data_IF_976777465864
#
_entry.id   IF_976777465864
#
_cell.length_a   1.000
_cell.length_b   1.000
_cell.length_c   1.000
_cell.angle_alpha   90.00
_cell.angle_beta   90.00
_cell.angle_gamma   90.00
#
_symmetry.space_group_name_H-M   'P 1'
#
loop_
_entity.id
_entity.type
_entity.pdbx_description
1 polymer ?
#
# COMPACT_ATOMS: atom_id res chain seq x y z
N UNK A 1 15.58 8.15 -14.15
CA UNK A 1 15.22 8.58 -12.84
C UNK A 1 13.49 8.98 -12.62
N UNK A 2 13.00 9.66 -13.42
CA UNK A 2 11.65 10.15 -13.71
C UNK A 2 10.57 8.54 -13.43
N UNK A 3 11.13 7.58 -13.57
CA UNK A 3 9.88 6.48 -13.80
C UNK A 3 10.39 5.79 -12.65
N UNK A 4 11.08 5.71 -11.81
CA UNK A 4 11.76 5.16 -10.37
C UNK A 4 10.76 5.99 -9.56
N UNK A 5 11.39 7.26 -9.87
CA UNK A 5 10.26 8.10 -8.60
C UNK A 5 9.01 8.02 -8.48
N UNK A 6 8.74 8.19 -9.72
CA UNK A 6 7.15 7.27 -9.53
C UNK A 6 6.76 6.30 -9.25
N UNK A 7 7.22 5.02 -9.44
CA UNK A 7 6.91 3.73 -8.44
C UNK A 7 7.18 3.79 -7.09
N UNK A 8 8.22 4.69 -6.88
CA UNK A 8 8.35 5.05 -5.09
C UNK A 8 7.33 6.05 -4.57
N UNK A 9 6.80 6.96 -5.67
CA UNK A 9 5.56 7.82 -5.11
C UNK A 9 4.34 6.70 -5.39
N UNK A 10 4.01 5.77 -5.91
CA UNK A 10 2.76 5.06 -5.48
C UNK A 10 2.57 4.45 -5.01
N UNK A 11 4.34 3.68 -4.64
CA UNK A 11 4.23 2.81 -3.77
C UNK A 11 3.53 3.71 -1.86
N UNK A 12 4.26 4.72 -2.16
CA UNK A 12 4.00 5.49 -0.75
C UNK A 12 2.83 5.83 -0.61
N UNK A 13 2.28 6.38 -2.39
CA UNK A 13 0.35 6.43 -1.95
C UNK A 13 -0.56 5.34 -1.19
N UNK A 14 0.14 4.15 -2.03
CA UNK A 14 -0.37 2.59 -1.62
C UNK A 14 -0.57 2.41 0.31
N UNK A 15 0.73 2.85 0.46
CA UNK A 15 0.91 2.96 2.12
C UNK A 15 0.09 3.71 2.85
N UNK A 16 0.12 4.75 2.43
CA UNK A 16 -0.63 6.48 2.48
C UNK A 16 -2.45 5.98 3.03
N UNK A 17 -2.83 5.42 1.68
CA UNK A 17 -4.00 4.63 2.08
C UNK A 17 -4.24 3.71 2.84
N UNK A 18 -4.04 2.68 2.86
CA UNK A 18 -3.60 1.17 3.98
C UNK A 18 -3.99 1.99 4.79
N UNK A 19 -2.56 2.87 5.24
CA UNK A 19 -2.54 3.36 6.88
C UNK A 19 -3.57 4.37 7.39
N UNK A 20 -4.40 5.05 6.11
CA UNK A 20 -5.41 5.72 6.38
C UNK A 20 -6.94 3.95 6.97
N UNK A 21 -7.07 3.65 6.06
CA UNK A 21 -7.80 2.48 6.23
C UNK A 21 -7.44 1.82 7.32
N UNK A 22 -6.31 1.41 7.47
CA UNK A 22 -6.40 0.46 9.10
C UNK A 22 -6.62 1.28 10.23
N UNK A 23 -5.67 2.52 10.20
CA UNK A 23 -6.58 3.84 11.51
C UNK A 23 -7.86 3.13 11.43
N UNK A 24 -8.75 3.70 10.32
CA UNK A 24 -10.35 3.68 10.50
C UNK A 24 -10.83 1.72 11.19
N UNK A 25 -10.29 1.21 10.76
CA UNK A 25 -10.39 -0.08 11.24
C UNK A 25 -10.61 -0.50 12.42
N UNK A 26 -8.99 -0.08 13.09
CA UNK A 26 -8.85 0.06 14.77
C UNK A 26 -9.50 1.26 15.25
N UNK A 27 -10.17 2.64 14.57
CA UNK A 27 -10.71 2.73 15.76
C UNK A 27 -12.55 2.58 15.49
N UNK A 28 -13.01 2.06 14.77
CA UNK A 28 -14.18 1.62 15.00
C UNK A 28 -14.07 -0.09 15.54
N UNK A 29 -15.16 -0.41 16.31
CA UNK A 29 -16.01 -1.60 17.20
C UNK A 29 -16.33 -2.53 15.64
N UNK A 30 -16.84 -1.97 14.77
CA UNK A 30 -17.79 -2.78 13.96
C UNK A 30 -17.07 -2.52 12.59
N UNK A 31 -17.65 -3.62 11.68
CA UNK A 31 -16.52 -3.82 10.49
C UNK A 31 -17.14 -2.37 9.52
N UNK A 32 -16.51 -1.75 8.92
CA UNK A 32 -16.88 -0.65 7.74
C UNK A 32 -17.21 -1.39 6.27
N UNK A 33 -16.81 -2.57 6.28
CA UNK A 33 -17.78 -2.92 4.78
C UNK A 33 -18.58 -4.27 5.35
N UNK A 34 -19.34 -4.34 6.56
CA UNK A 34 -20.00 -5.36 7.08
C UNK A 34 -19.55 -6.33 7.16
N UNK A 35 -18.00 -7.10 7.49
CA UNK A 35 -17.56 -8.25 7.00
C UNK A 35 -15.66 -7.61 7.56
N UNK A 36 -15.12 -8.13 8.17
CA UNK A 36 -13.59 -8.10 9.15
C UNK A 36 -12.97 -8.79 7.94
N UNK A 37 -13.06 -9.96 7.13
CA UNK A 37 -12.51 -10.64 6.36
C UNK A 37 -12.33 -9.73 5.15
N UNK A 38 -13.41 -8.87 4.58
CA UNK A 38 -13.22 -7.92 3.82
C UNK A 38 -12.39 -6.96 3.75
N UNK A 39 -12.53 -6.16 4.99
CA UNK A 39 -11.39 -5.01 5.41
C UNK A 39 -9.76 -5.57 5.34
N UNK A 40 -9.49 -7.16 5.81
CA UNK A 40 -8.21 -7.61 6.19
C UNK A 40 -7.45 -7.86 4.86
N UNK A 41 -8.65 -8.64 3.74
CA UNK A 41 -8.30 -8.61 2.27
C UNK A 41 -7.65 -7.07 1.65
N UNK A 42 -8.86 -6.46 2.29
CA UNK A 42 -8.43 -4.68 1.37
C UNK A 42 -7.13 -4.01 1.56
N UNK A 43 -6.69 -4.18 2.91
CA UNK A 43 -5.58 -3.80 3.57
C UNK A 43 -4.25 -4.68 2.84
N UNK A 44 -4.42 -6.17 2.94
CA UNK A 44 -3.70 -6.94 2.19
C UNK A 44 -3.12 -6.42 0.80
N UNK A 45 -4.22 -6.00 0.31
CA UNK A 45 -3.98 -6.00 -1.28
C UNK A 45 -3.18 -4.32 -1.38
N UNK A 46 -3.50 -3.92 -0.44
CA UNK A 46 -3.41 -2.28 -0.27
C UNK A 46 -1.27 -1.97 -0.03
N UNK A 47 -1.56 -3.04 1.27
CA UNK A 47 -0.11 -3.33 1.35
C UNK A 47 0.83 -3.95 0.77
N UNK A 48 0.77 -5.08 0.08
CA UNK A 48 1.61 -6.00 -0.82
C UNK A 48 1.61 -5.09 -2.09
N UNK A 49 0.32 -4.51 -2.52
CA UNK A 49 0.46 -3.61 -3.88
C UNK A 49 1.57 -2.45 -3.54
N UNK A 50 1.86 -1.83 -2.63
CA UNK A 50 2.68 -0.85 -2.11
C UNK A 50 4.10 -2.03 -2.48
N UNK A 51 4.55 -3.12 -1.34
CA UNK A 51 5.75 -3.98 -1.43
C UNK A 51 5.87 -4.22 -2.78
N UNK A 52 5.18 -4.16 -3.57
CA UNK A 52 5.77 -5.04 -5.34
C UNK A 52 5.85 -3.25 -5.71
N UNK A 53 5.28 -2.45 -5.53
CA UNK A 53 5.79 -1.08 -6.07
C UNK A 53 7.06 -0.33 -5.65
N UNK A 54 6.95 -0.83 -4.65
CA UNK A 54 8.66 -0.63 -3.58
C UNK A 54 9.77 -1.34 -3.85
N UNK A 55 9.47 -2.89 -4.36
CA UNK A 55 10.78 -3.81 -4.85
C UNK A 55 11.08 -3.50 -6.62
N UNK A 56 10.05 -2.90 -7.51
CA UNK A 56 10.61 -2.96 -8.55
C UNK A 56 11.28 -1.57 -8.34
N UNK A 57 10.80 -0.94 -7.96
CA UNK A 57 11.39 1.21 -7.71
C UNK A 57 12.56 0.78 -7.37
N UNK A 58 13.22 0.30 -6.34
CA UNK A 58 14.08 -0.31 -5.92
C UNK A 58 15.02 -1.24 -6.52
N UNK A 59 14.72 -2.21 -7.38
CA UNK A 59 15.00 -3.17 -8.09
C UNK A 59 15.75 -2.04 -9.80
N UNK A 60 15.06 -1.37 -10.45
CA UNK A 60 14.83 -0.39 -10.92
C UNK A 60 15.96 0.93 -10.38
N UNK A 61 16.10 0.99 -9.60
CA UNK A 61 16.63 2.17 -8.68
C UNK A 61 18.67 1.26 -9.04
N UNK A 62 18.31 0.48 -8.24
CA UNK A 62 19.91 -0.43 -8.42
C UNK A 62 20.23 -0.64 -9.86
N UNK A 63 19.87 -1.08 -10.57
CA UNK A 63 19.78 -1.43 -12.19
C UNK A 63 20.52 -0.22 -12.91
N UNK A 64 19.93 1.10 -12.21
CA UNK A 64 20.25 2.43 -13.30
C UNK A 64 21.62 3.31 -11.95
N UNK A 65 22.10 2.47 -10.88
CA UNK A 65 22.94 2.84 -10.66
C UNK A 65 24.50 2.77 -11.31
#
# INVERSE_FOLDING_TARGET
MKRTGLLFFIAFLLFFFGQILWTIILILDYPLFGSKFIEDWMLNFLFTSCSIFGLIGGWKLYQNK
#
